data_IF_197375687543
#
_entry.id   IF_197375687543
#
_cell.length_a   1.000
_cell.length_b   1.000
_cell.length_c   1.000
_cell.angle_alpha   90.00
_cell.angle_beta   90.00
_cell.angle_gamma   90.00
#
_symmetry.space_group_name_H-M   'P 1'
#
loop_
_entity.id
_entity.type
_entity.pdbx_description
1 polymer ?
#
# COMPACT_ATOMS: atom_id res chain seq x y z
N UNK A 1 14.73 13.54 -10.76
CA UNK A 1 14.35 13.94 -9.37
C UNK A 1 12.78 14.13 -9.35
N UNK A 2 12.83 15.09 -10.81
CA UNK A 2 11.93 16.50 -11.18
C UNK A 2 10.80 15.67 -12.46
N UNK A 3 10.47 14.37 -12.41
CA UNK A 3 9.96 13.75 -13.36
C UNK A 3 8.23 13.94 -13.26
N UNK A 4 7.81 14.19 -11.98
CA UNK A 4 6.29 14.21 -12.25
C UNK A 4 5.99 15.29 -13.09
N UNK A 5 4.70 14.64 -13.87
CA UNK A 5 4.19 15.86 -14.75
C UNK A 5 3.22 16.84 -13.55
N UNK A 6 3.04 17.84 -14.60
CA UNK A 6 2.10 18.88 -13.86
C UNK A 6 0.88 18.65 -14.55
N UNK A 7 0.00 18.66 -13.49
CA UNK A 7 -1.25 17.76 -13.86
C UNK A 7 -2.26 19.08 -13.32
N UNK A 8 -3.50 19.62 -13.32
CA UNK A 8 -4.27 20.51 -13.22
C UNK A 8 -5.25 19.58 -12.49
N UNK A 9 -6.16 20.25 -11.59
CA UNK A 9 -7.67 19.90 -11.03
C UNK A 9 -7.51 18.47 -10.40
N UNK A 10 -6.15 18.11 -9.73
CA UNK A 10 -5.94 16.70 -8.59
C UNK A 10 -7.22 16.86 -7.89
N UNK A 11 -7.97 15.47 -7.71
CA UNK A 11 -8.62 16.17 -6.25
C UNK A 11 -8.08 14.49 -5.01
N UNK A 12 -7.64 13.54 -5.84
CA UNK A 12 -7.05 12.49 -4.94
C UNK A 12 -5.77 11.55 -5.56
N UNK A 13 -5.01 11.52 -5.01
CA UNK A 13 -3.95 10.73 -5.17
C UNK A 13 -3.77 9.52 -4.60
N UNK A 14 -3.49 8.75 -5.25
CA UNK A 14 -3.10 6.68 -5.16
C UNK A 14 -1.85 6.93 -5.75
N UNK A 15 -1.02 6.20 -4.59
CA UNK A 15 0.35 6.21 -4.74
C UNK A 15 0.96 4.31 -4.86
N UNK A 16 1.00 4.35 -6.23
CA UNK A 16 0.78 2.62 -6.51
C UNK A 16 2.02 2.03 -6.73
N UNK A 17 3.23 2.91 -6.61
CA UNK A 17 4.41 2.43 -6.94
C UNK A 17 5.03 1.62 -5.63
N UNK A 18 5.74 0.80 -5.84
CA UNK A 18 6.44 -0.18 -4.67
C UNK A 18 7.09 -1.23 -4.96
N UNK A 19 8.05 -1.86 -4.15
CA UNK A 19 8.60 -3.02 -4.25
C UNK A 19 9.07 -3.61 -3.46
N UNK A 20 9.38 -4.96 -3.73
CA UNK A 20 9.51 -6.28 -2.99
C UNK A 20 10.82 -6.75 -2.68
N UNK A 21 11.62 -7.55 -1.88
CA UNK A 21 12.78 -7.77 -1.73
C UNK A 21 12.19 -8.76 -0.92
N UNK A 22 12.59 -9.78 -1.24
CA UNK A 22 12.20 -11.39 -0.37
C UNK A 22 13.31 -11.72 -0.30
N UNK A 23 14.61 -11.96 0.64
CA UNK A 23 15.53 -12.48 0.81
C UNK A 23 15.72 -13.00 2.57
N UNK A 24 16.29 -14.15 2.58
CA UNK A 24 16.92 -14.44 4.39
C UNK A 24 17.26 -13.18 4.89
N UNK A 25 17.11 -12.49 6.23
CA UNK A 25 18.34 -11.92 6.92
C UNK A 25 19.53 -11.36 6.77
N UNK A 26 20.37 -12.69 6.58
CA UNK A 26 21.87 -12.68 6.32
C UNK A 26 22.07 -12.21 5.18
N UNK A 27 21.08 -12.37 4.04
CA UNK A 27 21.61 -12.01 2.63
C UNK A 27 21.20 -10.57 1.83
N UNK A 28 20.27 -10.08 2.69
CA UNK A 28 19.89 -9.04 2.69
C UNK A 28 20.53 -8.19 3.06
N UNK A 29 20.48 -6.53 2.15
CA UNK A 29 22.15 -6.17 2.23
C UNK A 29 21.35 -4.64 2.55
N UNK A 30 21.88 -3.66 3.18
CA UNK A 30 21.31 -1.81 3.81
C UNK A 30 21.17 -1.90 2.16
N UNK A 31 21.24 -1.82 0.94
CA UNK A 31 21.56 -1.19 -0.13
C UNK A 31 19.72 -1.55 -0.80
N UNK A 32 19.87 -3.13 -0.24
CA UNK A 32 18.00 -3.32 -0.22
C UNK A 32 16.91 -2.88 0.73
N UNK A 33 17.24 -2.81 2.06
CA UNK A 33 16.20 -1.47 2.84
C UNK A 33 16.55 0.04 1.99
N UNK A 34 17.34 0.54 1.90
CA UNK A 34 17.49 2.01 1.00
C UNK A 34 16.78 1.67 -0.18
N UNK A 35 16.67 0.87 -1.22
CA UNK A 35 15.50 1.16 -2.15
C UNK A 35 14.72 0.58 -1.49
N UNK A 36 14.16 -0.02 -1.44
CA UNK A 36 12.51 -0.33 -0.61
C UNK A 36 12.24 0.66 0.05
N UNK A 37 13.01 1.75 1.03
CA UNK A 37 12.89 2.72 1.20
C UNK A 37 12.46 3.83 0.50
N UNK A 38 13.37 4.18 -0.28
CA UNK A 38 13.29 4.92 -1.55
C UNK A 38 12.26 4.69 -2.29
N UNK A 39 11.65 3.63 -2.66
CA UNK A 39 10.83 3.54 -3.53
C UNK A 39 9.20 3.40 -2.97
N UNK A 40 8.94 3.18 -1.70
CA UNK A 40 7.61 2.81 -1.10
C UNK A 40 7.56 4.29 -0.15
N UNK A 41 8.38 5.28 0.42
CA UNK A 41 8.23 5.99 1.49
C UNK A 41 8.60 6.87 0.65
N UNK A 42 10.09 7.62 0.07
CA UNK A 42 10.80 9.02 -0.41
C UNK A 42 9.56 9.04 -1.49
N UNK A 43 9.62 7.93 -2.59
CA UNK A 43 8.29 8.24 -3.39
C UNK A 43 7.21 8.57 -3.45
N UNK A 44 6.60 8.35 -2.44
CA UNK A 44 4.88 8.44 -1.91
C UNK A 44 5.32 9.89 -1.34
N UNK A 45 6.22 10.44 -0.56
CA UNK A 45 6.81 11.82 -0.38
C UNK A 45 6.62 13.42 -1.21
N UNK A 46 7.38 12.71 -2.10
CA UNK A 46 8.01 13.76 -3.11
C UNK A 46 6.74 13.78 -4.01
N UNK A 47 5.76 12.73 -4.26
CA UNK A 47 4.34 12.64 -5.00
C UNK A 47 3.37 13.81 -4.12
N UNK A 48 3.48 13.43 -3.13
CA UNK A 48 1.88 14.18 -1.98
C UNK A 48 3.14 15.37 -1.78
N UNK A 49 4.08 15.62 -1.69
CA UNK A 49 4.75 17.37 -1.81
C UNK A 49 3.89 18.03 -2.62
N UNK A 50 4.47 17.49 -4.34
CA UNK A 50 4.34 17.94 -5.30
C UNK A 50 2.74 18.80 -5.32
N UNK A 51 2.04 18.03 -5.35
CA UNK A 51 0.01 17.83 -5.52
C UNK A 51 -0.48 18.62 -4.25
N UNK A 52 -0.01 18.59 -2.83
CA UNK A 52 -0.76 18.34 -1.76
C UNK A 52 -1.19 19.97 -1.47
N UNK A 53 -0.66 20.93 -1.92
CA UNK A 53 -1.83 22.57 -2.48
C UNK A 53 -2.50 22.43 -3.02
N UNK A 54 -2.99 22.21 -3.97
CA UNK A 54 -3.84 21.94 -5.32
C UNK A 54 -4.82 21.41 -4.74
N UNK A 55 -4.56 20.09 -4.42
CA UNK A 55 -5.76 18.65 -3.37
C UNK A 55 -6.45 19.42 -2.23
N UNK A 56 -5.70 20.34 -1.47
CA UNK A 56 -6.36 21.05 -0.37
C UNK A 56 -7.29 21.76 -0.63
N UNK A 57 -7.48 22.28 -2.01
CA UNK A 57 -8.46 23.80 -3.00
C UNK A 57 -9.62 22.50 -3.12
N UNK A 58 -9.85 21.04 -3.01
CA UNK A 58 -11.22 20.42 -3.42
C UNK A 58 -11.23 20.11 -2.20
N UNK A 59 -13.14 19.71 -2.06
CA UNK A 59 -13.82 19.47 -1.34
C UNK A 59 -13.58 17.52 -1.33
N UNK A 60 -13.64 17.05 0.25
CA UNK A 60 -13.45 15.48 -0.21
C UNK A 60 -11.94 15.00 -0.71
N UNK A 61 -11.02 15.84 -0.75
CA UNK A 61 -9.87 15.68 -1.07
C UNK A 61 -9.64 14.34 -0.86
N UNK A 62 -8.88 13.20 -1.13
CA UNK A 62 -8.01 11.95 -0.65
C UNK A 62 -6.86 11.73 -1.20
N UNK A 63 -6.08 11.15 -0.29
CA UNK A 63 -4.47 10.13 -0.67
C UNK A 63 -4.89 8.59 0.11
N UNK A 64 -4.83 8.16 -0.95
CA UNK A 64 -4.50 6.60 -0.71
C UNK A 64 -3.11 5.87 -0.79
N UNK A 65 -2.38 5.40 0.02
CA UNK A 65 -0.83 4.41 0.18
C UNK A 65 -1.50 3.29 0.13
N UNK A 66 -0.05 2.41 -0.21
CA UNK A 66 -0.49 1.06 -0.09
C UNK A 66 0.82 0.25 1.15
N UNK A 67 0.57 0.04 1.97
CA UNK A 67 1.49 -1.29 3.00
C UNK A 67 1.05 -3.01 2.93
N UNK A 68 1.03 -3.23 3.68
CA UNK A 68 1.08 -4.96 3.28
C UNK A 68 0.65 -5.81 4.46
N UNK A 69 0.07 -6.89 5.02
CA UNK A 69 -0.39 -7.62 5.72
C UNK A 69 0.94 -8.13 6.55
N UNK A 70 2.29 -8.21 6.07
CA UNK A 70 3.75 -8.57 6.58
C UNK A 70 3.67 -7.24 7.67
N UNK A 71 3.42 -6.11 7.68
CA UNK A 71 3.77 -5.48 8.82
C UNK A 71 3.10 -5.85 9.87
N UNK A 72 2.04 -6.37 10.18
CA UNK A 72 1.34 -6.63 10.81
C UNK A 72 1.50 -7.86 11.71
N UNK A 73 1.55 -8.66 10.48
CA UNK A 73 1.86 -10.37 10.53
C UNK A 73 3.59 -10.84 10.10
N UNK A 74 4.21 -10.93 11.10
CA UNK A 74 5.36 -11.57 11.11
C UNK A 74 5.86 -12.50 9.86
N UNK A 75 6.50 -12.42 8.95
CA UNK A 75 6.65 -12.72 7.58
C UNK A 75 8.29 -13.45 7.33
N UNK A 76 8.97 -14.74 7.00
CA UNK A 76 9.95 -14.80 6.75
C UNK A 76 10.49 -14.20 5.57
N UNK A 77 11.72 -13.61 5.79
CA UNK A 77 12.08 -13.30 4.61
C UNK A 77 11.70 -11.61 3.83
N UNK A 78 10.76 -11.12 4.62
CA UNK A 78 10.17 -9.64 4.54
C UNK A 78 10.84 -8.50 5.20
N UNK A 79 12.03 -8.86 5.72
CA UNK A 79 12.49 -7.79 6.79
C UNK A 79 12.75 -6.33 5.80
N UNK A 80 13.19 -6.19 4.96
CA UNK A 80 13.05 -4.52 3.97
C UNK A 80 11.82 -4.34 3.62
N UNK A 81 11.25 -4.92 2.71
CA UNK A 81 9.71 -4.39 2.39
C UNK A 81 8.69 -4.35 4.28
N UNK A 82 8.72 -4.94 5.48
CA UNK A 82 7.93 -4.90 6.23
C UNK A 82 8.11 -3.73 6.95
N UNK A 83 9.72 -3.45 7.18
CA UNK A 83 10.39 -1.81 7.14
C UNK A 83 9.64 -0.79 6.66
N UNK A 84 10.22 -1.11 5.23
CA UNK A 84 9.59 -0.13 4.61
C UNK A 84 7.90 0.37 5.00
N UNK A 85 7.02 -0.77 4.40
CA UNK A 85 5.67 -0.40 4.38
C UNK A 85 5.09 -0.17 6.02
N UNK A 86 5.64 0.03 7.12
CA UNK A 86 5.46 0.25 8.78
C UNK A 86 5.79 1.99 8.22
N UNK A 87 6.76 2.80 7.74
CA UNK A 87 7.10 3.58 7.56
C UNK A 87 6.09 4.13 6.26
N UNK A 88 5.33 3.75 5.95
CA UNK A 88 4.46 4.16 5.07
C UNK A 88 3.04 4.04 5.72
N UNK A 89 2.80 3.27 6.37
CA UNK A 89 1.46 3.59 7.52
C UNK A 89 1.75 4.39 8.72
N UNK A 90 2.65 4.80 9.20
CA UNK A 90 3.17 5.86 9.94
C UNK A 90 3.25 7.08 9.14
N UNK A 91 3.77 7.43 7.86
CA UNK A 91 3.14 8.70 7.08
C UNK A 91 1.85 9.02 6.46
N UNK A 92 1.40 7.39 6.77
CA UNK A 92 -0.39 7.87 6.45
C UNK A 92 -1.72 8.11 7.39
N UNK A 93 -0.99 7.57 8.88
CA UNK A 93 -1.76 8.28 10.03
C UNK A 93 -1.21 9.67 10.04
N UNK A 94 0.36 10.00 9.90
CA UNK A 94 0.60 11.74 10.47
C UNK A 94 -0.03 12.75 9.31
N UNK A 95 0.06 11.95 8.09
CA UNK A 95 -0.56 13.23 7.03
C UNK A 95 -2.15 13.15 7.58
N UNK A 96 -2.45 12.21 7.35
CA UNK A 96 -4.11 11.87 7.86
C UNK A 96 -4.41 13.43 9.03
N UNK A 97 -3.57 13.09 10.25
CA UNK A 97 -3.59 14.42 11.04
C UNK A 97 -3.29 15.80 10.62
N UNK A 98 -2.74 15.96 9.56
CA UNK A 98 -1.57 17.58 9.18
C UNK A 98 -2.71 18.03 8.41
N UNK A 99 -3.45 17.08 7.90
CA UNK A 99 -4.25 17.94 6.29
C UNK A 99 -5.74 17.74 6.71
N UNK A 100 -6.04 17.48 8.29
CA UNK A 100 -7.47 17.15 8.22
C UNK A 100 -8.20 18.89 8.65
N UNK A 101 -9.13 19.12 8.32
CA UNK A 101 -10.22 18.43 7.90
C UNK A 101 -10.39 18.59 6.26
N UNK A 102 -9.18 18.64 5.92
CA UNK A 102 -9.29 19.36 4.51
C UNK A 102 -8.72 17.67 3.32
N UNK A 103 -7.73 17.09 3.93
CA UNK A 103 -7.61 16.06 2.93
C UNK A 103 -7.64 14.47 3.84
N UNK A 104 -8.35 13.53 3.35
CA UNK A 104 -8.09 12.31 4.16
C UNK A 104 -7.24 11.63 3.84
N UNK A 105 -6.59 10.56 4.20
CA UNK A 105 -5.30 9.67 4.22
C UNK A 105 -6.02 8.34 4.49
N UNK A 106 -5.95 7.60 3.40
CA UNK A 106 -5.44 6.19 4.28
C UNK A 106 -4.68 5.59 3.65
N UNK A 107 -4.32 4.22 4.30
CA UNK A 107 -3.42 3.22 3.65
C UNK A 107 -4.39 1.65 3.55
N UNK A 108 -3.99 1.08 2.12
CA UNK A 108 -4.32 -0.31 2.11
C UNK A 108 -3.47 -1.08 2.40
N UNK A 109 -3.67 -1.98 2.98
CA UNK A 109 -2.65 -3.17 3.43
C UNK A 109 -3.31 -4.73 2.76
N UNK A 110 -2.68 -5.04 1.64
CA UNK A 110 -2.96 -6.02 0.62
C UNK A 110 -2.40 -7.32 1.32
N UNK A 111 -3.08 -8.69 1.33
CA UNK A 111 -2.38 -10.15 1.00
C UNK A 111 -1.41 -9.98 -0.60
N UNK A 112 -1.05 -11.24 -0.67
CA UNK A 112 -0.54 -11.60 -1.99
C UNK A 112 -1.75 -11.02 -2.99
N UNK A 113 -1.45 -10.22 -4.37
CA UNK A 113 -2.15 -10.11 -5.03
C UNK A 113 -1.63 -10.26 -6.44
N UNK A 114 -2.53 -10.93 -7.44
CA UNK A 114 -2.04 -11.15 -8.43
C UNK A 114 -1.88 -9.62 -9.57
N UNK A 115 -1.03 -9.55 -9.36
CA UNK A 115 -0.18 -8.56 -10.29
C UNK A 115 1.30 -8.83 -10.87
N UNK A 116 1.38 -8.09 -11.76
CA UNK A 116 3.15 -8.42 -12.44
C UNK A 116 4.19 -8.29 -11.46
N UNK A 117 4.26 -7.68 -10.65
CA UNK A 117 4.96 -7.67 -9.25
C UNK A 117 5.14 -9.09 -8.73
N UNK A 118 3.98 -9.70 -8.18
CA UNK A 118 3.83 -11.22 -7.68
C UNK A 118 4.03 -12.40 -8.69
N UNK A 119 4.03 -11.68 -10.27
CA UNK A 119 4.15 -13.20 -10.97
C UNK A 119 5.49 -14.02 -10.40
N UNK A 120 6.96 -13.55 -10.06
CA UNK A 120 8.05 -14.06 -10.13
C UNK A 120 7.80 -15.17 -8.54
N UNK A 121 6.73 -14.72 -7.32
CA UNK A 121 5.89 -15.84 -6.50
C UNK A 121 4.58 -16.62 -6.89
N UNK A 122 4.14 -16.11 -7.95
CA UNK A 122 2.98 -17.19 -8.79
C UNK A 122 3.19 -17.52 -9.91
N UNK A 123 4.46 -18.86 -9.98
CA UNK A 123 4.81 -18.90 -11.04
C UNK A 123 3.91 -20.07 -11.72
N UNK A 124 3.69 -20.73 -11.02
CA UNK A 124 2.12 -21.71 -12.01
C UNK A 124 0.82 -21.76 -10.50
N UNK A 125 0.15 -22.81 -11.23
CA UNK A 125 -1.45 -22.99 -10.81
C UNK A 125 -1.35 -23.42 -9.05
N UNK A 126 -0.06 -25.09 -9.42
CA UNK A 126 0.03 -25.29 -7.91
C UNK A 126 0.57 -24.71 -6.94
N UNK A 127 1.39 -23.75 -7.24
CA UNK A 127 1.71 -22.87 -5.73
C UNK A 127 0.64 -21.36 -5.28
N UNK A 128 -0.04 -21.20 -6.72
CA UNK A 128 -0.89 -20.16 -6.41
C UNK A 128 -2.26 -20.58 -5.07
N UNK A 129 -2.37 -22.21 -5.65
CA UNK A 129 -3.66 -22.99 -4.97
C UNK A 129 -2.75 -23.19 -3.53
N UNK A 130 -1.64 -23.57 -3.56
CA UNK A 130 -1.00 -23.71 -2.06
C UNK A 130 -1.30 -22.29 -1.28
N UNK A 131 -1.37 -21.01 -1.61
CA UNK A 131 -1.15 -20.07 -1.36
C UNK A 131 -2.44 -19.47 -1.21
N UNK A 132 -3.59 -20.02 -1.67
CA UNK A 132 -4.78 -19.45 -1.83
C UNK A 132 -5.55 -20.16 0.15
N UNK A 133 -4.74 -21.36 0.00
CA UNK A 133 -5.21 -22.75 0.72
C UNK A 133 -4.96 -21.81 2.26
N UNK A 134 -3.80 -20.76 2.31
CA UNK A 134 -3.38 -20.44 3.67
C UNK A 134 -4.43 -19.26 4.05
N UNK A 135 -5.04 -18.59 2.88
CA UNK A 135 -6.41 -18.14 3.21
C UNK A 135 -7.46 -18.32 3.67
N UNK A 136 -7.63 -18.00 4.81
CA UNK A 136 -9.34 -18.40 5.17
C UNK A 136 -10.28 -18.23 4.53
N UNK A 137 -10.82 -17.34 2.99
CA UNK A 137 -11.22 -17.37 2.01
C UNK A 137 -10.74 -18.36 1.07
N UNK A 138 -9.93 -19.01 1.10
CA UNK A 138 -9.06 -20.01 0.49
C UNK A 138 -8.86 -19.75 -1.55
N UNK A 139 -8.75 -18.14 -1.40
CA UNK A 139 -8.53 -17.63 -2.32
C UNK A 139 -7.44 -16.45 -2.17
N UNK A 140 -6.53 -15.93 -3.21
CA UNK A 140 -5.77 -14.81 -3.77
C UNK A 140 -6.15 -13.75 -4.04
N UNK A 141 -6.00 -12.55 -3.80
CA UNK A 141 -6.67 -11.63 -4.13
C UNK A 141 -6.26 -10.75 -5.60
N UNK A 142 -7.65 -10.62 -6.17
CA UNK A 142 -7.18 -9.99 -7.82
C UNK A 142 -6.75 -8.81 -7.55
N UNK A 143 -6.12 -7.62 -8.69
CA UNK A 143 -6.03 -6.39 -8.60
C UNK A 143 -7.30 -5.73 -8.77
N UNK A 144 -8.35 -6.36 -8.94
CA UNK A 144 -10.02 -5.63 -8.99
C UNK A 144 -9.90 -5.62 -7.42
N UNK A 145 -10.30 -6.91 -6.52
CA UNK A 145 -10.17 -6.20 -5.45
C UNK A 145 -9.65 -5.06 -4.91
N UNK A 146 -8.38 -5.18 -4.55
CA UNK A 146 -7.59 -3.49 -4.63
C UNK A 146 -8.26 -2.36 -4.88
N UNK A 147 -8.51 -2.37 -5.82
CA UNK A 147 -9.28 -1.55 -6.55
C UNK A 147 -10.16 -0.77 -6.59
N UNK A 148 -11.32 -1.84 -5.94
CA UNK A 148 -12.61 -1.15 -5.46
C UNK A 148 -12.45 -0.86 -4.02
N UNK A 149 -11.52 -1.14 -3.20
CA UNK A 149 -11.37 -0.20 -2.00
C UNK A 149 -10.69 0.67 -2.27
N UNK A 150 -9.81 1.38 -3.23
CA UNK A 150 -9.23 2.56 -3.72
C UNK A 150 -10.03 2.91 -4.06
N UNK A 151 -11.27 2.96 -5.00
CA UNK A 151 -12.52 3.58 -5.95
C UNK A 151 -12.99 4.22 -4.30
N UNK A 152 -13.29 2.93 -3.65
CA UNK A 152 -14.13 3.57 -2.11
C UNK A 152 -13.28 4.60 -1.53
N UNK A 153 -12.35 4.50 -0.86
CA UNK A 153 -11.77 5.51 -0.45
C UNK A 153 -11.66 6.76 -1.33
N UNK A 154 -11.27 7.06 -2.52
CA UNK A 154 -11.10 8.31 -3.08
C UNK A 154 -12.61 9.01 -3.42
N UNK A 155 -13.59 7.77 -2.75
CA UNK A 155 -14.98 9.03 -3.39
C UNK A 155 -15.65 9.52 -1.79
N UNK A 156 -16.63 10.08 -2.00
CA UNK A 156 -18.13 10.66 -1.17
C UNK A 156 -18.11 9.54 -0.12
N UNK A 157 -18.13 8.25 -0.37
CA UNK A 157 -18.92 7.26 0.69
C UNK A 157 -17.85 7.03 1.89
N UNK A 158 -16.37 7.71 1.36
CA UNK A 158 -15.60 6.98 2.62
C UNK A 158 -15.46 8.51 3.33
N UNK A 159 -16.23 9.86 3.55
CA UNK A 159 -16.30 10.91 3.48
C UNK A 159 -15.42 10.81 5.18
N UNK A 160 -16.17 9.70 6.40
CA UNK A 160 -16.09 9.90 7.42
C UNK A 160 -14.22 8.86 7.42
N UNK A 161 -14.08 8.20 6.90
CA UNK A 161 -12.28 7.44 6.64
C UNK A 161 -11.42 7.75 6.54
N UNK A 162 -10.68 8.29 7.36
CA UNK A 162 -9.05 8.93 7.40
C UNK A 162 -8.14 8.22 8.71
N UNK A 163 -6.73 8.51 8.46
CA UNK A 163 -5.91 7.58 9.43
C UNK A 163 -5.83 5.94 9.16
N UNK A 164 -6.58 5.41 8.40
CA UNK A 164 -6.76 4.35 8.63
C UNK A 164 -6.43 3.44 7.97
N UNK A 165 -5.94 1.99 8.35
CA UNK A 165 -4.90 1.23 7.65
C UNK A 165 -6.06 -0.12 7.41
N UNK A 166 -6.95 -0.14 6.34
CA UNK A 166 -7.55 -1.11 5.38
C UNK A 166 -7.08 -2.40 4.82
N UNK A 167 -7.37 -3.54 5.91
CA UNK A 167 -6.50 -4.56 5.00
C UNK A 167 -7.73 -5.22 3.87
N UNK A 168 -6.94 -5.89 2.55
CA UNK A 168 -7.93 -6.35 2.00
C UNK A 168 -7.03 -8.06 1.57
N UNK A 169 -7.59 -8.87 2.39
CA UNK A 169 -6.63 -9.94 2.65
C UNK A 169 -6.81 -11.65 2.65
N UNK A 170 -8.26 -11.63 2.73
CA UNK A 170 -9.18 -12.60 2.79
C UNK A 170 -9.16 -13.17 4.15
N UNK A 171 -9.00 -12.21 4.78
CA UNK A 171 -8.80 -12.92 6.41
C UNK A 171 -7.56 -13.36 6.88
N UNK A 172 -6.13 -12.99 5.91
CA UNK A 172 -5.01 -13.81 6.31
C UNK A 172 -4.38 -13.02 7.76
N UNK A 173 -4.56 -11.60 7.68
CA UNK A 173 -3.90 -11.27 9.22
C UNK A 173 -4.66 -11.36 10.53
N UNK A 174 -5.94 -11.44 10.10
CA UNK A 174 -6.91 -11.21 11.53
C UNK A 174 -7.47 -12.91 11.88
N UNK A 175 -7.56 -13.66 10.98
CA UNK A 175 -8.71 -15.27 11.43
C UNK A 175 -7.29 -16.21 11.15
N UNK A 176 -7.77 -16.87 12.50
CA UNK A 176 -6.84 -18.32 12.94
C UNK A 176 -7.73 -19.57 12.80
N UNK A 177 -7.94 -19.85 11.67
CA UNK A 177 -8.78 -21.57 11.06
C UNK A 177 -7.61 -22.56 10.52
#
# INVERSE_FOLDING_TARGET
>A
KDDLPDVDNIRSIVYCPGSIILKPFGQITEDDYKNDFEINVLGAVRCIKKYINEIKTHENASIVLFSTVAVNQGMPFHSSVSVSKAGVEGLSKTLAAEFAPKVRVNCVAPTLTKTDLASRILRNERIEENIANKHPLKRICEAQDISSMVTFLISEKSKNITGQILRVDAGMSTLKI
#
